data_IF_248727317733
#
_entry.id   IF_248727317733
#
_cell.length_a   1.000
_cell.length_b   1.000
_cell.length_c   1.000
_cell.angle_alpha   90.00
_cell.angle_beta   90.00
_cell.angle_gamma   90.00
#
_symmetry.space_group_name_H-M   'P 1'
#
loop_
_entity.id
_entity.type
_entity.pdbx_description
1 polymer ?
#
# COMPACT_ATOMS: atom_id res chain seq x y z
N UNK A 1 -53.91 -25.10 -48.29
CA UNK A 1 -53.99 -26.19 -47.17
C UNK A 1 -52.61 -25.92 -46.56
N UNK A 2 -52.52 -25.67 -44.89
CA UNK A 2 -51.32 -25.16 -43.98
C UNK A 2 -50.40 -26.25 -44.15
N UNK A 3 -49.32 -25.83 -43.74
CA UNK A 3 -48.41 -26.84 -43.36
C UNK A 3 -47.22 -25.90 -43.05
N UNK A 4 -47.02 -25.65 -41.48
CA UNK A 4 -45.17 -25.55 -41.30
C UNK A 4 -45.31 -25.17 -39.87
N UNK A 5 -45.15 -26.49 -39.08
CA UNK A 5 -44.67 -26.51 -37.77
C UNK A 5 -43.76 -27.46 -37.65
N UNK A 6 -42.77 -26.16 -37.04
CA UNK A 6 -41.37 -27.26 -36.74
C UNK A 6 -40.55 -26.27 -36.03
N UNK A 7 -40.81 -26.09 -34.30
CA UNK A 7 -39.69 -25.27 -33.05
C UNK A 7 -38.31 -25.23 -32.97
N UNK A 8 -37.63 -24.37 -33.17
CA UNK A 8 -36.44 -24.54 -31.97
C UNK A 8 -36.80 -24.66 -30.84
N UNK A 9 -36.15 -25.46 -29.99
CA UNK A 9 -36.09 -25.76 -28.59
C UNK A 9 -34.58 -25.59 -28.43
N UNK A 10 -33.81 -25.35 -27.41
CA UNK A 10 -32.58 -25.26 -26.41
C UNK A 10 -31.34 -24.05 -26.84
N UNK A 11 -30.71 -24.01 -25.87
CA UNK A 11 -30.83 -23.89 -24.49
C UNK A 11 -29.97 -22.84 -24.16
N UNK A 12 -30.38 -22.21 -23.19
CA UNK A 12 -30.11 -20.78 -22.68
C UNK A 12 -29.55 -21.43 -21.52
N UNK A 13 -28.02 -21.30 -21.72
CA UNK A 13 -26.77 -21.24 -20.72
C UNK A 13 -26.61 -19.76 -19.74
N UNK A 14 -27.61 -19.98 -18.57
CA UNK A 14 -27.60 -18.78 -18.25
C UNK A 14 -26.47 -18.94 -17.00
N UNK A 15 -25.71 -18.44 -16.82
CA UNK A 15 -23.55 -18.36 -17.04
C UNK A 15 -24.45 -17.14 -15.43
N UNK A 16 -23.99 -17.68 -14.08
CA UNK A 16 -24.64 -17.32 -13.05
C UNK A 16 -23.38 -15.80 -12.94
N UNK A 17 -23.65 -14.59 -13.41
CA UNK A 17 -22.78 -13.67 -13.61
C UNK A 17 -22.75 -13.22 -11.59
N UNK A 18 -21.72 -13.56 -10.51
CA UNK A 18 -20.98 -12.94 -9.56
C UNK A 18 -21.34 -11.60 -9.64
N UNK A 19 -22.01 -10.90 -8.80
CA UNK A 19 -22.37 -9.51 -8.99
C UNK A 19 -20.92 -9.03 -8.73
N UNK A 20 -20.36 -8.19 -9.43
CA UNK A 20 -19.37 -7.00 -9.02
C UNK A 20 -19.17 -6.30 -7.22
N UNK A 21 -18.18 -6.95 -6.52
CA UNK A 21 -18.03 -6.14 -5.43
C UNK A 21 -17.99 -5.20 -5.71
N UNK A 22 -18.91 -4.24 -4.93
CA UNK A 22 -18.60 -2.58 -5.63
C UNK A 22 -17.50 -1.85 -4.34
N UNK A 23 -16.31 -1.96 -5.25
CA UNK A 23 -14.91 -1.48 -4.35
C UNK A 23 -15.57 0.20 -3.67
N UNK A 24 -15.44 0.18 -2.31
CA UNK A 24 -15.74 0.90 -1.83
C UNK A 24 -15.06 2.34 -2.28
N UNK A 25 -15.81 3.22 -3.34
CA UNK A 25 -15.13 4.89 -3.65
C UNK A 25 -14.65 5.66 -2.14
N UNK A 26 -13.40 5.44 -2.03
CA UNK A 26 -12.84 5.87 -1.10
C UNK A 26 -12.83 7.10 -1.62
N UNK A 27 -13.38 8.95 -0.90
CA UNK A 27 -13.39 10.12 -1.44
C UNK A 27 -11.78 10.46 -2.21
N UNK A 28 -12.07 11.23 -3.20
CA UNK A 28 -10.61 11.83 -3.44
C UNK A 28 -9.74 12.75 -3.26
N UNK A 29 -10.08 13.06 -2.07
CA UNK A 29 -9.61 14.03 -1.50
C UNK A 29 -8.81 13.32 -0.46
N UNK A 30 -9.27 12.08 -0.11
CA UNK A 30 -8.48 11.09 1.05
C UNK A 30 -7.32 10.59 0.30
N UNK A 31 -7.37 10.26 -1.20
CA UNK A 31 -6.93 9.16 -2.38
C UNK A 31 -5.86 10.12 -2.29
N UNK A 32 -6.28 11.60 -3.05
CA UNK A 32 -4.88 12.59 -3.08
C UNK A 32 -4.16 12.61 -1.45
N UNK A 33 -4.53 12.86 -0.13
CA UNK A 33 -3.56 12.95 0.57
C UNK A 33 -2.89 11.65 0.82
N UNK A 34 -3.67 10.71 0.75
CA UNK A 34 -2.65 9.46 0.65
C UNK A 34 -1.61 8.99 0.18
N UNK A 35 -1.33 9.63 -1.70
CA UNK A 35 -1.07 9.86 -2.22
C UNK A 35 0.59 10.53 -1.96
N UNK A 36 0.32 12.15 -1.64
CA UNK A 36 1.33 12.81 -0.40
C UNK A 36 1.75 12.53 0.14
N UNK A 37 1.34 11.63 1.25
CA UNK A 37 1.91 11.07 1.97
C UNK A 37 2.92 9.39 2.14
N UNK A 38 2.24 9.17 0.69
CA UNK A 38 3.20 7.74 0.03
C UNK A 38 4.42 8.59 -0.55
N UNK A 39 3.93 9.65 -1.20
CA UNK A 39 5.18 10.59 -1.58
C UNK A 39 6.60 10.95 -0.85
N UNK A 40 5.81 11.27 0.24
CA UNK A 40 7.18 11.96 1.49
C UNK A 40 7.64 10.70 2.44
N UNK A 41 7.03 9.67 2.55
CA UNK A 41 7.75 8.94 2.96
C UNK A 41 8.88 8.54 2.34
N UNK A 42 8.19 8.15 1.10
CA UNK A 42 9.43 7.45 -0.38
C UNK A 42 10.56 8.33 -0.46
N UNK A 43 10.19 9.97 -0.44
CA UNK A 43 11.39 10.24 -0.41
C UNK A 43 12.54 10.80 0.77
N UNK A 44 11.83 10.34 2.30
CA UNK A 44 12.61 10.46 3.29
C UNK A 44 13.18 8.55 3.01
N UNK A 45 12.41 7.83 3.06
CA UNK A 45 12.81 6.21 2.94
C UNK A 45 14.10 6.35 1.74
N UNK A 46 14.22 7.37 0.98
CA UNK A 46 15.08 7.58 -0.10
C UNK A 46 16.35 8.35 0.07
N UNK A 47 16.26 8.81 1.60
CA UNK A 47 17.63 10.05 1.13
C UNK A 47 18.69 9.36 2.17
N UNK A 48 19.79 9.42 1.09
CA UNK A 48 21.26 8.34 1.52
C UNK A 48 21.63 9.26 3.04
N UNK A 49 21.32 10.67 3.14
CA UNK A 49 21.96 11.28 3.67
C UNK A 49 21.30 10.65 5.83
N UNK A 50 20.42 10.02 5.83
CA UNK A 50 20.20 9.35 6.81
C UNK A 50 20.75 8.27 7.07
N UNK A 51 21.04 8.31 8.32
CA UNK A 51 22.11 6.52 8.70
C UNK A 51 20.93 5.62 8.57
N UNK A 52 19.75 5.76 9.34
CA UNK A 52 18.57 5.07 9.66
C UNK A 52 18.74 4.11 8.02
N UNK A 53 17.79 4.82 7.23
CA UNK A 53 17.56 4.92 6.16
C UNK A 53 18.53 3.90 5.06
N UNK A 54 19.95 4.33 5.36
CA UNK A 54 21.12 3.53 4.89
C UNK A 54 21.36 2.27 5.79
N UNK A 55 21.33 1.96 6.62
CA UNK A 55 21.15 0.81 7.35
C UNK A 55 19.66 -0.75 6.97
N UNK A 56 18.71 0.52 6.84
CA UNK A 56 17.51 -0.78 6.55
C UNK A 56 17.83 -0.87 4.98
N UNK A 57 18.65 -0.11 3.88
CA UNK A 57 18.34 -0.53 2.92
C UNK A 57 19.54 -1.60 2.52
N UNK A 58 19.79 -1.63 3.30
CA UNK A 58 21.61 -2.75 3.08
C UNK A 58 21.37 -3.80 4.09
N UNK A 59 19.96 -4.11 4.94
CA UNK A 59 19.43 -4.82 4.96
C UNK A 59 18.62 -5.55 4.76
N UNK A 60 17.52 -4.69 3.72
CA UNK A 60 16.38 -5.22 2.55
C UNK A 60 17.59 -6.24 1.77
N UNK A 61 18.75 -5.21 1.25
CA UNK A 61 19.52 -5.85 0.10
C UNK A 61 19.99 -6.99 0.54
N UNK A 62 20.54 -7.30 1.88
CA UNK A 62 21.27 -8.43 2.72
C UNK A 62 20.02 -9.52 1.88
N UNK A 63 19.04 -9.50 2.66
CA UNK A 63 17.82 -10.50 2.63
C UNK A 63 17.88 -10.91 1.47
N UNK A 64 17.62 -9.90 0.03
CA UNK A 64 17.48 -10.30 -1.56
C UNK A 64 18.17 -11.17 -1.73
N UNK A 65 19.84 -10.93 -1.18
CA UNK A 65 21.01 -11.76 -1.88
C UNK A 65 21.10 -12.98 -1.29
N UNK A 66 19.97 -13.39 -0.51
CA UNK A 66 20.06 -14.45 0.64
C UNK A 66 18.92 -15.16 0.71
N UNK A 67 17.82 -14.63 -0.54
CA UNK A 67 16.42 -14.60 -0.76
C UNK A 67 16.55 -16.28 -1.54
N UNK A 68 15.91 -17.05 -1.16
CA UNK A 68 16.32 -18.35 -2.35
C UNK A 68 15.16 -18.33 -3.56
N UNK A 69 14.08 -17.00 -3.43
CA UNK A 69 13.04 -16.84 -3.89
C UNK A 69 13.24 -16.07 -4.91
N UNK A 70 13.12 -16.19 -6.03
CA UNK A 70 13.00 -15.23 -7.34
C UNK A 70 11.90 -13.92 -7.73
N UNK A 71 11.13 -14.00 -6.82
CA UNK A 71 9.80 -13.08 -6.43
C UNK A 71 10.53 -12.24 -6.33
N UNK A 72 10.41 -10.79 -6.86
CA UNK A 72 10.62 -9.40 -6.78
C UNK A 72 9.63 -9.04 -5.35
N UNK A 73 10.21 -8.55 -4.45
CA UNK A 73 9.96 -7.70 -2.92
C UNK A 73 8.75 -7.50 -2.72
N UNK A 74 7.47 -7.91 -2.50
CA UNK A 74 6.11 -7.23 -2.09
C UNK A 74 6.41 -5.98 -1.61
N UNK A 75 5.65 -4.73 -2.19
CA UNK A 75 5.32 -3.63 -1.47
C UNK A 75 5.32 -3.54 -0.11
N UNK A 76 5.59 -3.12 0.62
CA UNK A 76 5.04 -2.98 2.65
C UNK A 76 4.34 -2.87 2.66
N UNK A 77 3.13 -2.84 3.49
CA UNK A 77 1.79 -2.06 3.82
C UNK A 77 1.92 -1.54 5.03
N UNK A 78 2.19 -0.33 5.34
CA UNK A 78 2.20 0.58 6.47
C UNK A 78 0.96 1.66 6.65
N UNK A 79 0.07 0.96 8.06
CA UNK A 79 -0.73 1.91 8.29
C UNK A 79 -0.12 2.84 9.43
N UNK A 80 -0.84 3.93 9.06
CA UNK A 80 -0.30 5.25 9.73
C UNK A 80 -1.49 5.80 10.77
N UNK A 81 -1.42 6.69 11.76
CA UNK A 81 -2.25 7.83 12.45
C UNK A 81 -1.43 9.24 12.18
N UNK A 82 -2.13 10.21 11.39
CA UNK A 82 -1.51 11.10 11.72
C UNK A 82 -2.27 12.14 12.07
N UNK A 83 -1.54 13.20 13.73
CA UNK A 83 -2.65 14.01 14.18
C UNK A 83 -2.89 15.31 13.29
N UNK A 84 -4.08 15.97 13.83
CA UNK A 84 -4.16 16.81 13.28
C UNK A 84 -2.87 18.25 12.67
N UNK A 85 -2.03 18.02 13.40
CA UNK A 85 -0.91 19.01 12.57
C UNK A 85 0.38 18.15 11.86
N UNK A 86 -0.19 17.07 10.80
CA UNK A 86 0.64 16.19 10.12
C UNK A 86 1.64 15.23 11.06
N UNK A 87 1.61 15.38 12.11
CA UNK A 87 2.38 14.43 12.99
C UNK A 87 2.23 13.14 12.86
N UNK A 88 3.33 11.65 12.44
CA UNK A 88 2.94 10.79 12.48
C UNK A 88 3.30 9.89 14.12
N UNK A 89 2.00 9.80 14.85
CA UNK A 89 2.08 9.52 16.15
C UNK A 89 1.68 7.99 16.09
N UNK A 90 1.55 7.29 15.35
CA UNK A 90 1.30 5.74 15.41
C UNK A 90 1.72 5.27 13.90
N UNK A 91 2.48 4.07 13.95
CA UNK A 91 2.68 3.36 12.47
C UNK A 91 2.97 2.02 12.88
N UNK A 92 2.30 1.08 12.25
CA UNK A 92 1.94 -0.35 12.23
C UNK A 92 2.08 -0.82 11.08
N UNK A 93 3.32 -1.91 10.90
CA UNK A 93 3.54 -2.44 9.74
C UNK A 93 3.65 -4.14 10.23
N UNK A 94 4.21 -4.90 9.14
CA UNK A 94 4.21 -6.39 9.11
C UNK A 94 5.50 -6.56 9.04
N UNK A 95 6.04 -6.91 10.35
CA UNK A 95 7.79 -6.74 10.80
C UNK A 95 8.56 -7.31 9.68
N UNK A 96 9.53 -6.80 9.44
CA UNK A 96 10.52 -6.99 8.97
C UNK A 96 11.89 -8.00 9.12
N UNK A 97 11.29 -8.68 10.14
CA UNK A 97 11.94 -10.04 10.80
C UNK A 97 13.53 -9.55 11.16
N UNK A 98 13.51 -8.51 11.45
CA UNK A 98 14.76 -7.77 12.13
C UNK A 98 14.49 -6.36 12.76
N UNK A 99 14.42 -6.85 14.04
CA UNK A 99 14.51 -5.55 14.97
C UNK A 99 14.96 -4.42 14.86
N UNK A 100 16.11 -3.76 14.18
CA UNK A 100 17.06 -2.91 13.76
C UNK A 100 16.11 -2.23 13.07
N UNK A 101 16.23 -3.33 11.74
CA UNK A 101 14.57 -2.13 10.50
C UNK A 101 13.81 -2.21 10.90
N UNK A 102 12.88 -2.97 11.70
CA UNK A 102 12.32 -2.72 12.37
C UNK A 102 11.91 -1.20 12.74
N UNK A 103 12.77 -0.76 13.63
CA UNK A 103 13.17 0.23 14.53
C UNK A 103 13.53 1.37 13.37
N UNK A 104 14.76 1.40 12.71
CA UNK A 104 15.07 2.06 11.85
C UNK A 104 13.44 3.06 10.90
N UNK A 105 13.18 1.59 10.03
CA UNK A 105 11.50 1.94 9.43
C UNK A 105 10.51 3.19 10.44
N UNK A 106 10.20 2.80 11.71
CA UNK A 106 9.55 3.28 12.85
C UNK A 106 10.48 4.87 12.86
N UNK A 107 11.28 5.04 12.84
CA UNK A 107 12.25 5.96 13.42
C UNK A 107 11.63 7.08 12.13
N UNK A 108 12.46 6.45 10.62
CA UNK A 108 12.14 7.14 9.71
C UNK A 108 10.88 7.84 9.50
N UNK A 109 9.50 6.83 9.41
CA UNK A 109 8.11 7.60 9.44
C UNK A 109 7.79 8.18 10.46
N UNK A 110 8.71 8.79 11.69
CA UNK A 110 7.91 8.98 12.81
C UNK A 110 9.05 10.48 12.80
N UNK A 111 9.59 10.90 12.33
CA UNK A 111 10.83 11.75 12.56
C UNK A 111 10.52 13.07 12.16
N UNK A 112 9.56 13.01 11.29
CA UNK A 112 9.02 14.55 11.36
C UNK A 112 7.23 14.68 10.82
N UNK A 113 7.05 15.55 10.75
CA UNK A 113 5.75 16.12 10.72
C UNK A 113 5.58 15.81 8.66
N UNK A 114 4.09 15.20 8.22
CA UNK A 114 3.99 15.45 6.87
C UNK A 114 3.34 17.26 6.81
N UNK A 115 4.17 17.38 5.42
CA UNK A 115 3.81 18.76 5.09
C UNK A 115 2.25 19.40 5.09
N UNK A 116 1.34 18.49 5.25
CA UNK A 116 0.30 18.53 4.89
C UNK A 116 -0.97 18.24 6.21
N UNK A 117 -2.06 18.49 7.02
CA UNK A 117 -2.60 17.44 8.14
C UNK A 117 -3.31 16.99 7.12
N UNK A 118 -3.76 15.90 8.31
CA UNK A 118 -4.95 14.97 7.20
C UNK A 118 -6.30 15.35 7.45
N UNK A 119 -7.16 15.17 6.12
CA UNK A 119 -8.58 16.09 6.16
C UNK A 119 -9.50 15.87 7.26
N UNK A 120 -10.20 16.35 7.82
CA UNK A 120 -10.55 16.30 9.32
C UNK A 120 -11.90 15.43 9.33
N UNK A 121 -12.10 14.76 8.07
CA UNK A 121 -13.32 13.83 7.87
C UNK A 121 -12.53 11.77 7.33
N UNK A 122 -10.91 12.47 7.12
CA UNK A 122 -10.17 11.06 6.82
C UNK A 122 -10.09 10.21 7.91
N UNK A 123 -10.32 8.80 7.79
CA UNK A 123 -10.60 7.55 8.74
C UNK A 123 -9.33 7.39 8.83
N UNK A 124 -8.68 6.72 9.99
CA UNK A 124 -7.75 6.63 10.00
C UNK A 124 -7.75 5.08 11.06
N UNK A 125 -6.73 4.02 11.12
CA UNK A 125 -5.39 4.28 10.29
C UNK A 125 -5.61 4.44 8.63
N UNK A 126 -4.65 4.97 8.11
CA UNK A 126 -4.59 5.41 6.48
C UNK A 126 -3.22 4.17 6.15
N UNK A 127 -3.90 3.08 5.23
CA UNK A 127 -2.82 2.31 4.55
C UNK A 127 -2.42 2.52 3.19
N UNK A 128 -0.81 2.05 3.59
CA UNK A 128 0.13 2.69 2.49
C UNK A 128 1.01 1.79 1.94
N UNK A 129 1.15 1.55 0.64
CA UNK A 129 2.14 0.83 0.24
C UNK A 129 3.61 1.44 -0.25
N UNK A 130 4.50 0.73 0.74
CA UNK A 130 5.90 1.45 0.62
C UNK A 130 6.51 0.84 -0.03
N UNK A 131 7.71 1.11 -0.89
CA UNK A 131 9.24 0.14 -0.93
C UNK A 131 10.05 0.50 -0.69
N UNK A 132 10.91 -0.34 0.23
CA UNK A 132 11.89 -0.56 0.68
C UNK A 132 13.21 -0.97 0.23
N UNK A 133 13.20 -0.99 -1.19
CA UNK A 133 14.32 -1.19 -2.37
C UNK A 133 14.40 0.15 -2.57
N UNK A 134 16.27 0.11 -2.83
CA UNK A 134 17.12 1.90 -3.36
C UNK A 134 16.16 1.71 -4.80
N UNK A 135 15.78 2.83 -5.27
CA UNK A 135 15.58 3.26 -6.76
C UNK A 135 17.03 3.45 -7.65
N UNK A 136 16.97 2.06 -8.48
CA UNK A 136 17.87 2.12 -9.56
C UNK A 136 18.02 3.01 -10.31
#
# INVERSE_FOLDING_TARGET
>A
MRAMSRGLLGLGLIAAQAPPVQAQTVPQHWASYAQLASSQFQAWLSDPNNEAVVRLHEKMQGRLLNSTSSTPPEPLVVRVWVAANGKVHRVEFASLGDAQADADLHGVLTAQPLSEPPPRDMRQPMALRLNLEYPS
#
